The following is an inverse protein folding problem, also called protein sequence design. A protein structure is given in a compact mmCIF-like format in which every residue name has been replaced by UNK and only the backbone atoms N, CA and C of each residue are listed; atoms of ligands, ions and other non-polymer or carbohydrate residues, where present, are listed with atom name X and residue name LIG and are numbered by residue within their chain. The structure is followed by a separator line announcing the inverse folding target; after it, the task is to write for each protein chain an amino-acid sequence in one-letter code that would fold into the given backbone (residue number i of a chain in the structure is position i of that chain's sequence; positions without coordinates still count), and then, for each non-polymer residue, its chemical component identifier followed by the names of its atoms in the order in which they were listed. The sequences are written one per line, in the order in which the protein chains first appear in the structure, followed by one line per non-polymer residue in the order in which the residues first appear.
data_IF_773553952316
#
_entry.id   IF_773553952316
#
_cell.length_a   1.000
_cell.length_b   1.000
_cell.length_c   1.000
_cell.angle_alpha   90.00
_cell.angle_beta   90.00
_cell.angle_gamma   90.00
#
_symmetry.space_group_name_H-M   'P 1'
#
loop_
_entity.id
_entity.type
_entity.pdbx_description
1 polymer ?
#
# COMPACT_ATOMS: atom_id res chain seq x y z
N UNK A 1 -54.35 -23.47 12.71
CA UNK A 1 -53.15 -23.47 12.21
C UNK A 1 -52.23 -22.56 13.39
N UNK A 2 -51.45 -23.72 13.80
CA UNK A 2 -50.42 -23.51 13.82
C UNK A 2 -49.24 -22.52 13.43
N UNK A 3 -49.41 -21.64 13.99
CA UNK A 3 -48.22 -20.90 13.66
C UNK A 3 -46.66 -21.28 14.05
N UNK A 4 -45.87 -21.71 12.88
CA UNK A 4 -44.40 -21.79 12.75
C UNK A 4 -43.77 -21.41 13.61
N UNK A 5 -42.88 -21.22 14.71
CA UNK A 5 -42.56 -20.03 15.14
C UNK A 5 -40.85 -19.87 14.37
N UNK A 6 -41.04 -18.58 13.72
CA UNK A 6 -39.53 -18.25 13.05
C UNK A 6 -38.44 -18.69 14.10
N UNK A 7 -37.50 -19.07 13.35
CA UNK A 7 -35.92 -19.73 14.46
C UNK A 7 -35.12 -17.93 14.05
N UNK A 8 -34.69 -17.90 15.48
CA UNK A 8 -33.86 -16.72 15.49
C UNK A 8 -32.77 -17.25 14.88
N UNK A 9 -32.31 -17.08 14.00
CA UNK A 9 -31.14 -17.89 13.42
C UNK A 9 -29.76 -17.91 13.86
N UNK A 10 -29.66 -17.19 15.07
CA UNK A 10 -28.55 -16.89 16.15
C UNK A 10 -27.57 -15.53 15.81
N UNK A 11 -27.95 -15.07 15.01
CA UNK A 11 -26.90 -14.01 14.18
C UNK A 11 -26.76 -13.03 15.48
N UNK A 12 -25.25 -13.23 15.83
CA UNK A 12 -24.93 -12.13 16.85
C UNK A 12 -25.00 -10.70 16.46
N UNK A 13 -25.84 -9.80 17.33
CA UNK A 13 -25.84 -8.76 17.52
C UNK A 13 -24.84 -7.92 16.76
N UNK A 14 -24.64 -6.84 16.22
CA UNK A 14 -23.61 -6.46 15.48
C UNK A 14 -22.71 -5.47 16.45
N UNK A 15 -21.38 -5.20 16.32
CA UNK A 15 -20.85 -4.61 17.06
C UNK A 15 -20.74 -3.19 17.25
N UNK A 16 -20.69 -2.46 18.23
CA UNK A 16 -20.68 -1.17 18.07
C UNK A 16 -19.51 -0.90 17.17
N UNK A 17 -20.12 0.84 16.98
CA UNK A 17 -19.25 1.98 16.12
C UNK A 17 -17.58 1.82 16.55
N UNK A 18 -17.69 1.70 18.08
CA UNK A 18 -16.20 2.16 18.61
C UNK A 18 -15.26 0.42 18.79
N UNK A 19 -16.36 -0.73 19.02
CA UNK A 19 -15.91 -1.52 18.79
C UNK A 19 -16.03 -2.56 18.39
N UNK A 20 -16.36 -1.88 16.95
CA UNK A 20 -15.72 -2.41 15.74
C UNK A 20 -14.49 -1.85 15.05
N UNK A 21 -14.43 -0.29 15.18
CA UNK A 21 -13.11 0.12 15.17
C UNK A 21 -11.47 -0.01 15.82
N UNK A 22 -11.82 -0.48 17.21
CA UNK A 22 -10.49 -1.41 17.74
C UNK A 22 -10.91 -2.62 17.59
N UNK A 23 -11.21 -3.13 16.78
CA UNK A 23 -11.10 -4.56 16.23
C UNK A 23 -10.62 -4.18 14.96
N UNK A 24 -10.62 -3.37 14.25
CA UNK A 24 -9.91 -3.00 12.60
C UNK A 24 -8.46 -2.59 13.02
N UNK A 25 -8.06 -1.85 14.27
CA UNK A 25 -6.95 -1.72 14.54
C UNK A 25 -6.33 -2.60 15.44
N UNK A 26 -6.74 -3.36 16.07
CA UNK A 26 -5.97 -4.80 16.93
C UNK A 26 -5.29 -5.37 15.71
N UNK A 27 -6.05 -5.52 14.39
CA UNK A 27 -5.51 -6.46 13.35
C UNK A 27 -3.76 -5.49 13.30
N UNK A 28 -4.46 -4.48 12.60
CA UNK A 28 -2.91 -3.46 12.41
C UNK A 28 -2.05 -3.65 13.08
N UNK A 29 -2.40 -3.55 14.76
CA UNK A 29 -1.20 -3.65 15.74
C UNK A 29 -0.61 -5.20 15.80
N UNK A 30 -1.35 -6.25 15.10
CA UNK A 30 -1.23 -7.45 15.94
C UNK A 30 -0.09 -8.23 14.38
N UNK A 31 -1.06 -7.76 13.36
CA UNK A 31 -0.21 -8.17 11.69
C UNK A 31 0.36 -7.35 11.20
N UNK A 32 0.22 -6.33 11.19
CA UNK A 32 1.35 -5.66 10.43
C UNK A 32 2.49 -5.29 9.91
N UNK A 33 2.71 -5.30 8.88
CA UNK A 33 4.23 -6.24 8.30
C UNK A 33 5.19 -5.08 9.15
N UNK A 34 5.62 -4.28 9.52
CA UNK A 34 6.22 -3.30 10.49
C UNK A 34 7.27 -4.71 11.60
N UNK A 35 6.26 -5.42 11.83
CA UNK A 35 6.69 -6.37 12.73
C UNK A 35 7.77 -7.83 12.11
N UNK A 36 7.47 -7.96 10.72
CA UNK A 36 8.24 -8.67 9.97
C UNK A 36 9.61 -8.25 10.24
N UNK A 37 10.68 -9.71 10.91
CA UNK A 37 11.53 -10.28 10.92
C UNK A 37 13.07 -8.67 9.63
N UNK A 38 12.73 -8.70 8.35
CA UNK A 38 12.71 -8.12 7.21
C UNK A 38 13.14 -6.79 7.60
N UNK A 39 11.78 -5.97 8.07
CA UNK A 39 11.93 -4.40 8.46
C UNK A 39 11.92 -4.22 9.66
N UNK A 40 11.89 -4.95 10.96
CA UNK A 40 12.99 -4.59 12.06
C UNK A 40 14.43 -4.65 12.05
N UNK A 41 14.90 -5.65 11.30
CA UNK A 41 16.40 -5.30 10.17
C UNK A 41 16.63 -4.29 9.73
N UNK A 42 15.94 -4.16 8.71
CA UNK A 42 15.76 -2.38 8.28
C UNK A 42 15.72 -1.35 9.06
N UNK A 43 14.61 -1.51 10.03
CA UNK A 43 14.64 -0.25 10.94
C UNK A 43 15.87 -0.17 11.96
N UNK A 44 16.65 -1.10 12.30
CA UNK A 44 17.48 -1.63 12.98
C UNK A 44 19.30 -1.10 12.08
N UNK A 45 19.23 -1.13 10.68
CA UNK A 45 20.29 -0.62 10.01
C UNK A 45 20.99 -2.12 9.64
N UNK A 46 20.53 -3.24 9.98
CA UNK A 46 21.15 -4.32 9.50
C UNK A 46 20.95 -4.82 7.98
N UNK A 47 20.27 -4.54 7.29
CA UNK A 47 20.10 -4.93 6.13
C UNK A 47 21.47 -4.25 5.46
N UNK A 48 22.20 -5.34 4.29
CA UNK A 48 23.02 -4.69 3.46
C UNK A 48 22.13 -4.19 2.15
N UNK A 49 23.15 -3.38 1.55
CA UNK A 49 23.16 -2.89 0.60
C UNK A 49 21.81 -3.67 -0.40
N UNK A 50 22.29 -4.73 -0.78
CA UNK A 50 21.94 -5.59 -1.76
C UNK A 50 20.26 -6.14 -1.16
N UNK A 51 20.53 -6.26 -0.19
CA UNK A 51 18.90 -6.36 0.27
C UNK A 51 17.96 -5.41 0.50
N UNK A 52 18.58 -4.58 0.40
CA UNK A 52 17.99 -2.79 0.59
C UNK A 52 17.27 -2.73 -0.60
N UNK A 53 18.18 -3.00 -2.05
CA UNK A 53 17.96 -3.08 -3.10
C UNK A 53 16.73 -4.39 -3.48
N UNK A 54 17.09 -5.38 -3.48
CA UNK A 54 15.57 -6.08 -3.69
C UNK A 54 14.70 -5.76 -3.21
N UNK A 55 14.84 -5.04 -2.07
CA UNK A 55 13.08 -5.36 -1.32
C UNK A 55 12.64 -3.90 -1.90
N UNK A 56 13.59 -2.72 -2.56
CA UNK A 56 13.18 -1.61 -3.61
C UNK A 56 12.79 -2.17 -5.03
N UNK A 57 13.10 -3.25 -5.53
CA UNK A 57 12.87 -3.58 -6.76
C UNK A 57 11.04 -4.47 -6.48
N UNK A 58 10.93 -4.97 -5.13
CA UNK A 58 10.29 -5.91 -5.47
C UNK A 58 8.83 -5.49 -4.69
N UNK A 59 9.43 -4.42 -3.73
CA UNK A 59 8.20 -3.51 -3.74
C UNK A 59 7.55 -2.29 -4.28
N UNK A 60 8.30 -2.10 -5.60
CA UNK A 60 8.07 -0.76 -6.85
C UNK A 60 6.70 -1.96 -7.00
N UNK A 61 7.12 -3.33 -7.88
CA UNK A 61 5.97 -4.02 -8.20
C UNK A 61 4.98 -3.99 -7.79
N UNK A 62 4.81 -3.73 -6.17
CA UNK A 62 3.35 -3.34 -5.49
C UNK A 62 3.08 -2.56 -5.70
N UNK A 63 3.70 -1.30 -5.39
CA UNK A 63 3.24 0.64 -5.96
C UNK A 63 2.49 0.56 -6.89
N UNK A 64 3.39 0.00 -8.14
CA UNK A 64 2.70 0.09 -9.50
C UNK A 64 1.28 -0.49 -9.80
N UNK A 65 0.84 -0.99 -8.88
CA UNK A 65 -0.13 -2.10 -8.99
C UNK A 65 -1.53 -1.53 -8.00
N UNK A 66 -0.56 -0.76 -7.03
CA UNK A 66 -1.71 -0.05 -6.21
C UNK A 66 -3.10 1.14 -6.86
N UNK A 67 -2.75 1.15 -8.00
CA UNK A 67 -3.30 2.55 -8.86
C UNK A 67 -4.45 1.25 -9.95
N UNK A 68 -3.83 0.43 -9.74
CA UNK A 68 -4.74 -0.86 -11.00
C UNK A 68 -5.82 -1.17 -9.89
N UNK A 69 -5.51 -1.77 -8.51
CA UNK A 69 -5.96 -2.14 -7.18
C UNK A 69 -7.32 -1.24 -7.06
N UNK A 70 -6.81 0.53 -7.50
CA UNK A 70 -7.78 1.55 -6.76
C UNK A 70 -8.66 1.54 -8.20
N UNK A 71 -8.82 1.81 -9.27
CA UNK A 71 -9.59 1.67 -10.23
C UNK A 71 -10.73 0.45 -10.35
N UNK A 72 -9.82 -1.07 -9.88
CA UNK A 72 -11.23 -2.03 -9.49
C UNK A 72 -11.98 -1.66 -8.23
N UNK A 73 -11.58 -0.66 -7.65
CA UNK A 73 -12.39 -0.75 -7.08
C UNK A 73 -13.55 0.17 -7.52
N UNK A 74 -12.80 1.26 -7.75
CA UNK A 74 -13.25 3.36 -8.42
C UNK A 74 -14.68 1.57 -9.27
N UNK A 75 -14.32 1.26 -9.83
CA UNK A 75 -15.41 -0.02 -10.76
C UNK A 75 -16.53 0.02 -10.23
N UNK A 76 -16.65 -0.57 -9.01
CA UNK A 76 -17.54 -1.05 -8.05
C UNK A 76 -18.70 0.29 -7.31
N UNK A 77 -18.22 1.41 -7.96
CA UNK A 77 -18.93 2.47 -7.19
C UNK A 77 -19.80 3.01 -8.29
N UNK A 78 -21.16 3.42 -8.09
CA UNK A 78 -22.15 3.96 -8.55
C UNK A 78 -22.62 5.56 -8.64
N UNK A 79 -21.96 5.59 -7.21
CA UNK A 79 -22.52 7.34 -6.80
C UNK A 79 -20.75 8.02 -7.31
N UNK A 80 -21.35 9.13 -8.05
CA UNK A 80 -20.21 9.87 -8.31
C UNK A 80 -19.26 10.54 -7.86
N UNK A 81 -19.37 11.00 -6.37
CA UNK A 81 -19.30 11.23 -5.32
C UNK A 81 -18.02 10.44 -4.42
N UNK A 82 -18.63 9.49 -4.43
CA UNK A 82 -17.69 8.33 -3.86
C UNK A 82 -16.37 7.83 -5.11
N UNK A 83 -16.54 8.19 -6.44
CA UNK A 83 -15.55 8.19 -7.19
C UNK A 83 -14.73 9.14 -7.51
N UNK A 84 -14.98 10.88 -7.07
CA UNK A 84 -14.31 11.63 -7.46
C UNK A 84 -13.19 11.60 -6.16
N UNK A 85 -13.73 10.98 -4.89
CA UNK A 85 -12.82 10.92 -3.69
C UNK A 85 -11.63 9.69 -3.63
N UNK A 86 -12.29 8.43 -4.36
CA UNK A 86 -11.39 7.04 -4.55
C UNK A 86 -10.22 7.25 -5.98
N UNK A 87 -10.72 8.26 -6.83
CA UNK A 87 -9.98 8.32 -8.18
C UNK A 87 -8.38 9.40 -7.77
N UNK A 88 -8.30 9.89 -6.31
CA UNK A 88 -7.43 10.77 -6.23
C UNK A 88 -6.25 9.75 -6.07
N UNK A 89 -6.80 8.42 -5.23
CA UNK A 89 -5.81 7.59 -5.00
C UNK A 89 -5.17 7.03 -6.36
N UNK A 90 -5.63 7.13 -7.42
CA UNK A 90 -5.03 6.46 -8.76
C UNK A 90 -3.98 8.00 -9.18
N UNK A 91 -4.65 9.16 -8.94
CA UNK A 91 -3.78 10.23 -9.30
C UNK A 91 -2.71 10.50 -8.13
N UNK A 92 -2.53 10.37 -7.01
CA UNK A 92 -1.46 10.15 -6.12
C UNK A 92 -0.16 9.41 -6.38
N UNK A 93 -0.46 8.12 -7.21
CA UNK A 93 0.13 7.34 -7.46
C UNK A 93 1.20 7.70 -8.90
N UNK A 94 -0.34 7.93 -9.80
CA UNK A 94 0.02 8.02 -11.26
C UNK A 94 0.85 9.68 -11.67
N UNK A 95 -0.13 10.43 -10.47
CA UNK A 95 0.47 11.34 -11.06
C UNK A 95 -0.77 12.11 -12.32
N UNK A 96 -0.71 13.80 -12.24
CA UNK A 96 -2.00 14.11 -13.53
C UNK A 96 -0.74 14.27 -14.37
N UNK A 97 0.98 14.30 -14.74
CA UNK A 97 1.47 14.41 -15.97
C UNK A 97 2.57 13.19 -15.68
N UNK A 98 3.36 13.24 -16.73
CA UNK A 98 4.57 12.49 -16.65
C UNK A 98 5.66 13.02 -15.70
N UNK A 99 6.37 11.80 -15.30
CA UNK A 99 7.11 12.66 -13.88
C UNK A 99 6.84 12.96 -12.46
N UNK A 100 5.48 12.60 -12.40
CA UNK A 100 4.88 12.94 -10.89
C UNK A 100 4.18 11.90 -10.55
N UNK A 101 3.88 11.92 -8.82
CA UNK A 101 3.20 10.84 -8.26
C UNK A 101 4.03 9.92 -7.51
N UNK A 102 3.54 9.01 -6.69
CA UNK A 102 3.64 7.94 -6.15
C UNK A 102 5.02 7.05 -6.81
N UNK A 103 4.43 6.85 -7.58
CA UNK A 103 5.04 5.45 -9.01
C UNK A 103 6.71 6.36 -8.95
N UNK A 104 7.10 7.52 -9.48
CA UNK A 104 7.66 8.66 -9.72
C UNK A 104 8.76 8.78 -8.89
N UNK A 105 8.21 8.85 -7.14
CA UNK A 105 8.69 9.26 -6.25
C UNK A 105 9.54 7.78 -5.98
N UNK A 106 8.79 6.48 -6.32
CA UNK A 106 9.38 5.46 -5.83
C UNK A 106 10.90 5.28 -6.93
N UNK A 107 10.72 5.55 -8.15
CA UNK A 107 11.29 5.08 -8.96
C UNK A 107 12.86 5.94 -8.30
N UNK A 108 12.54 7.09 -8.09
CA UNK A 108 13.76 8.03 -7.05
C UNK A 108 14.37 7.58 -6.16
N UNK A 109 13.68 6.89 -5.21
CA UNK A 109 14.26 6.30 -4.27
C UNK A 109 15.16 5.09 -4.91
N UNK A 110 14.64 4.15 -5.87
CA UNK A 110 15.30 3.10 -6.66
C UNK A 110 17.28 4.22 -7.03
N UNK A 111 16.91 4.86 -7.90
CA UNK A 111 18.00 5.85 -8.45
C UNK A 111 19.07 6.44 -6.92
N UNK A 112 18.30 6.74 -6.12
CA UNK A 112 19.30 7.26 -4.93
C UNK A 112 19.51 5.75 -4.05
N UNK A 113 19.47 4.99 -4.64
CA UNK A 113 19.64 3.65 -3.94
C UNK A 113 20.48 2.78 -5.22
N UNK A 114 21.18 3.45 -5.87
CA UNK A 114 22.14 2.89 -7.07
C UNK A 114 21.48 1.87 -8.24
N UNK A 115 20.38 2.23 -8.08
CA UNK A 115 19.35 0.84 -9.04
C UNK A 115 19.04 2.12 -10.47
N UNK A 116 18.88 1.40 -11.89
CA UNK A 116 18.74 2.12 -12.60
C UNK A 116 17.40 2.04 -13.30
N UNK A 117 16.69 3.03 -13.31
CA UNK A 117 14.99 3.18 -13.70
C UNK A 117 14.52 1.95 -14.43
N UNK A 118 15.21 1.33 -15.81
CA UNK A 118 15.20 0.24 -16.16
C UNK A 118 14.48 -1.47 -15.44
N UNK A 119 15.99 -1.25 -14.35
CA UNK A 119 15.31 -2.64 -13.45
C UNK A 119 15.05 -2.36 -12.57
N UNK A 120 14.06 -1.45 -12.16
CA UNK A 120 12.62 -1.50 -11.35
C UNK A 120 11.25 -1.82 -12.62
N UNK A 121 11.14 -1.41 -13.65
CA UNK A 121 10.08 -1.81 -14.41
C UNK A 121 10.42 -3.47 -15.05
N UNK A 122 11.52 -3.95 -15.09
CA UNK A 122 11.61 -5.57 -15.46
C UNK A 122 11.21 -6.41 -14.52
N UNK A 123 9.86 -7.27 -15.03
CA UNK A 123 9.37 -8.05 -14.41
C UNK A 123 10.05 -9.06 -14.07
N UNK A 124 10.94 -9.77 -14.19
CA UNK A 124 11.75 -11.01 -14.47
C UNK A 124 12.67 -10.65 -13.06
N UNK A 125 12.87 -9.52 -12.29
CA UNK A 125 13.69 -9.24 -11.42
C UNK A 125 12.60 -9.25 -10.61
N UNK A 126 10.99 -9.35 -10.12
CA UNK A 126 10.33 -9.50 -8.86
C UNK A 126 10.22 -11.05 -8.82
N UNK A 127 10.46 -11.39 -7.41
CA UNK A 127 10.16 -12.84 -6.59
C UNK A 127 9.02 -13.19 -7.04
N UNK A 128 8.86 -14.69 -7.77
CA UNK A 128 7.49 -15.06 -8.23
C UNK A 128 6.39 -14.95 -6.83
N UNK A 129 7.26 -15.19 -5.50
CA UNK A 129 6.18 -14.89 -4.24
C UNK A 129 5.68 -13.51 -4.05
N UNK A 130 6.50 -12.37 -4.47
CA UNK A 130 6.50 -10.90 -4.70
C UNK A 130 4.86 -11.01 -5.49
N UNK A 131 4.89 -11.30 -6.80
CA UNK A 131 3.89 -11.27 -8.22
C UNK A 131 2.64 -12.07 -6.96
N UNK A 132 2.96 -13.42 -6.98
CA UNK A 132 1.51 -13.98 -6.44
C UNK A 132 0.82 -13.42 -5.10
N UNK A 133 1.95 -12.59 -4.08
CA UNK A 133 1.07 -11.74 -3.21
C UNK A 133 0.39 -10.57 -4.24
N UNK A 134 0.91 -9.83 -4.72
CA UNK A 134 0.65 -9.09 -5.11
C UNK A 134 -0.47 -8.85 -6.00
N UNK A 135 -0.60 -9.48 -7.33
CA UNK A 135 -2.00 -10.48 -8.11
C UNK A 135 -3.05 -10.70 -6.98
N UNK A 136 -2.53 -11.17 -6.06
CA UNK A 136 -4.02 -11.57 -5.07
C UNK A 136 -4.08 -10.76 -4.58
N UNK A 137 -3.81 -9.65 -4.00
CA UNK A 137 -4.45 -8.16 -3.98
C UNK A 137 -5.03 -7.91 -4.63
N UNK A 138 -4.77 -7.55 -5.78
CA UNK A 138 -5.62 -6.91 -7.33
C UNK A 138 -6.61 -8.02 -6.99
N UNK A 139 -6.76 -9.50 -7.41
CA UNK A 139 -7.51 -10.28 -7.18
C UNK A 139 -8.88 -10.12 -6.49
N UNK A 140 -8.24 -10.12 -5.26
CA UNK A 140 -9.10 -9.65 -4.28
C UNK A 140 -10.05 -8.46 -4.37
N UNK A 141 -9.17 -7.32 -5.03
CA UNK A 141 -10.08 -6.22 -4.96
C UNK A 141 -11.23 -5.87 -5.97
N UNK A 142 -10.49 -6.96 -6.94
CA UNK A 142 -11.04 -7.18 -8.27
C UNK A 142 -12.85 -8.13 -8.20
N UNK A 143 -12.75 -9.05 -7.52
CA UNK A 143 -13.67 -10.30 -7.07
C UNK A 143 -14.66 -10.14 -5.95
N UNK A 144 -13.88 -9.45 -4.92
CA UNK A 144 -14.66 -9.48 -3.62
C UNK A 144 -15.32 -8.33 -3.67
N UNK A 145 -16.79 -7.78 -3.04
CA UNK A 145 -17.81 -6.80 -3.10
C UNK A 145 -16.72 -5.40 -2.30
N UNK A 146 -17.22 -4.27 -2.95
CA UNK A 146 -16.67 -3.27 -2.78
C UNK A 146 -16.86 -2.74 -1.39
N UNK A 147 -17.44 -3.34 -0.13
CA UNK A 147 -16.87 -3.32 1.22
C UNK A 147 -15.53 -3.91 1.84
N UNK A 148 -15.36 -5.37 1.18
CA UNK A 148 -13.77 -6.01 1.51
C UNK A 148 -12.71 -5.49 0.84
N UNK A 149 -12.94 -5.02 -0.35
CA UNK A 149 -12.18 -4.38 -1.05
C UNK A 149 -11.64 -2.83 -0.51
N UNK A 150 -12.79 -1.85 0.12
CA UNK A 150 -11.95 -0.87 0.82
C UNK A 150 -11.46 -0.99 2.32
N UNK A 151 -12.07 -2.07 2.80
CA UNK A 151 -11.79 -2.64 4.27
C UNK A 151 -10.14 -3.53 4.12
N UNK A 152 -9.90 -4.19 2.97
CA UNK A 152 -8.26 -3.88 2.35
C UNK A 152 -7.84 -2.95 2.44
N UNK A 153 -7.67 -1.99 2.28
CA UNK A 153 -7.60 -0.32 2.38
C UNK A 153 -6.78 -0.24 3.77
N UNK A 154 -7.26 -0.64 4.49
CA UNK A 154 -7.17 -0.29 6.02
C UNK A 154 -5.84 -0.33 6.78
N UNK A 155 -5.31 -0.83 6.27
CA UNK A 155 -3.81 -1.24 6.33
C UNK A 155 -2.99 0.03 6.20
N UNK A 156 -3.68 1.29 5.85
CA UNK A 156 -3.10 2.98 5.89
C UNK A 156 -3.25 3.28 7.24
N UNK A 157 -4.28 2.65 8.17
CA UNK A 157 -4.41 3.13 9.54
C UNK A 157 -2.77 3.09 10.20
N UNK A 158 -1.77 2.53 10.01
CA UNK A 158 -0.35 2.03 10.46
C UNK A 158 0.64 2.64 9.59
N UNK A 159 0.48 2.94 8.05
CA UNK A 159 1.30 3.17 7.43
C UNK A 159 2.12 4.56 7.83
N UNK A 160 1.12 5.73 8.38
CA UNK A 160 1.89 7.13 8.72
C UNK A 160 2.92 6.99 9.87
N UNK A 161 2.82 6.15 10.52
CA UNK A 161 3.74 5.41 11.69
C UNK A 161 4.92 4.83 11.32
N UNK A 162 4.35 4.10 9.87
CA UNK A 162 5.80 3.45 9.62
C UNK A 162 6.37 4.05 8.86
N UNK A 163 6.10 4.83 7.89
CA UNK A 163 6.48 5.93 7.20
C UNK A 163 8.02 7.15 7.91
N UNK A 164 7.60 7.56 9.13
CA UNK A 164 8.20 7.90 10.25
C UNK A 164 9.36 7.04 10.60
N UNK A 165 9.05 6.00 10.68
CA UNK A 165 10.36 4.93 11.59
C UNK A 165 11.20 4.77 10.14
N UNK A 166 10.73 4.44 9.31
CA UNK A 166 11.60 4.12 7.84
C UNK A 166 12.41 5.78 7.58
N UNK A 167 11.55 6.74 7.52
CA UNK A 167 12.57 8.21 7.32
C UNK A 167 13.98 8.21 8.42
N UNK A 168 13.58 7.81 9.61
CA UNK A 168 14.07 8.14 10.63
C UNK A 168 15.48 6.97 10.58
N UNK A 169 15.05 5.29 10.23
CA UNK A 169 16.28 4.29 9.97
C UNK A 169 17.09 4.95 8.41
N UNK A 170 16.52 5.24 7.79
CA UNK A 170 17.05 5.51 6.34
C UNK A 170 18.57 6.70 6.54
N UNK A 171 17.55 8.15 7.17
CA UNK A 171 18.48 9.10 7.60
C UNK A 171 19.75 8.47 8.33
N UNK A 172 19.30 7.45 9.22
CA UNK A 172 20.75 7.02 10.67
C UNK A 172 21.56 6.25 9.78
N UNK A 173 20.94 4.86 9.18
CA UNK A 173 21.74 3.73 8.93
C UNK A 173 21.92 3.37 7.90
N UNK A 174 21.53 4.43 6.81
CA UNK A 174 21.44 4.19 5.03
C UNK A 174 22.06 5.60 4.88
N UNK A 175 23.38 6.12 5.16
CA UNK A 175 23.42 7.47 4.68
C UNK A 175 23.53 7.61 3.08
N UNK A 176 24.31 6.50 2.49
CA UNK A 176 24.36 6.12 0.82
C UNK A 176 23.37 6.39 0.19
N UNK A 177 22.31 6.83 0.88
CA UNK A 177 20.85 6.50 0.02
C UNK A 177 20.69 8.19 0.06
N UNK A 178 20.70 9.00 -1.10
CA UNK A 178 20.36 10.56 -0.83
C UNK A 178 18.99 10.81 -0.35
N UNK A 179 18.67 12.18 0.43
CA UNK A 179 17.53 12.51 1.03
C UNK A 179 16.69 12.41 0.42
N UNK A 180 16.76 13.05 -0.69
CA UNK A 180 15.43 13.22 -2.28
C UNK A 180 15.09 12.09 -1.89
N UNK A 181 15.78 11.14 -2.18
CA UNK A 181 14.85 9.58 -2.43
C UNK A 181 13.60 9.14 -1.55
N UNK A 182 14.12 9.75 -0.14
CA UNK A 182 12.95 9.32 0.90
C UNK A 182 11.73 10.13 0.29
N UNK A 183 11.69 10.83 -0.44
CA UNK A 183 10.06 12.10 -0.93
C UNK A 183 8.96 11.12 -0.82
N UNK A 184 9.30 9.60 -1.44
CA UNK A 184 7.74 8.66 -1.07
C UNK A 184 7.42 8.82 -0.02
N UNK A 185 8.25 8.34 1.17
CA UNK A 185 7.89 8.25 2.77
C UNK A 185 6.62 9.53 3.28
N UNK A 186 8.39 10.82 2.96
CA UNK A 186 7.54 11.93 3.48
C UNK A 186 6.04 12.36 2.73
N UNK A 187 5.85 12.08 1.54
CA UNK A 187 4.73 12.38 0.90
C UNK A 187 3.76 11.45 1.50
N UNK A 188 3.54 9.85 1.73
CA UNK A 188 3.18 8.92 2.26
C UNK A 188 2.32 9.76 3.41
N UNK A 189 3.05 10.04 4.28
CA UNK A 189 2.61 10.26 5.52
C UNK A 189 1.05 11.20 5.51
N UNK A 190 1.03 12.03 4.82
CA UNK A 190 -0.13 12.91 4.49
C UNK A 190 -1.13 12.56 3.84
N UNK A 191 -0.78 11.66 2.99
CA UNK A 191 -1.07 10.50 1.84
C UNK A 191 -2.19 9.78 2.75
N UNK A 192 -1.61 8.75 3.26
CA UNK A 192 -1.71 8.02 3.98
C UNK A 192 -3.40 7.93 5.42
N UNK A 193 -2.79 9.40 6.06
CA UNK A 193 -3.67 9.61 7.08
C UNK A 193 -5.27 10.16 6.09
N UNK A 194 -5.05 11.25 5.42
CA UNK A 194 -6.43 11.18 4.65
C UNK A 194 -6.72 10.22 3.89
N UNK A 195 -6.09 9.58 3.09
CA UNK A 195 -6.46 8.22 2.94
C UNK A 195 -7.36 7.02 3.92
N UNK A 196 -7.23 6.78 4.95
CA UNK A 196 -7.29 5.34 6.13
C UNK A 196 -8.60 6.28 6.33
N UNK A 197 -8.88 7.66 6.71
CA UNK A 197 -9.82 8.47 7.76
C UNK A 197 -11.47 8.15 6.68
N UNK A 198 -11.05 8.38 5.20
CA UNK A 198 -12.09 8.23 4.75
C UNK A 198 -12.47 6.88 4.10
N UNK A 199 -11.55 5.40 3.96
CA UNK A 199 -12.26 4.29 4.01
C UNK A 199 -12.17 3.82 5.44
N UNK A 200 -12.27 4.35 5.89
CA UNK A 200 -12.83 4.01 7.80
C UNK A 200 -14.45 4.24 7.96
N UNK A 201 -14.48 5.59 7.21
CA UNK A 201 -16.01 6.25 7.44
C UNK A 201 -16.29 5.24 6.41
N UNK A 202 -16.06 4.94 5.48
CA UNK A 202 -16.93 4.27 4.30
C UNK A 202 -17.40 2.82 5.33
N UNK A 203 -16.50 2.23 5.60
CA UNK A 203 -16.43 1.00 5.90
C UNK A 203 -17.20 0.59 7.51
N UNK A 204 -16.96 1.69 8.32
CA UNK A 204 -18.23 1.29 9.09
C UNK A 204 -19.38 1.66 9.04
N UNK A 205 -19.58 3.07 7.75
CA UNK A 205 -20.90 3.50 6.92
C UNK A 205 -21.68 1.95 6.43
N UNK A 206 -20.52 1.35 5.84
CA UNK A 206 -21.43 -0.10 5.04
C UNK A 206 -21.76 -1.35 6.21
N UNK A 207 -20.62 -1.49 6.84
CA UNK A 207 -20.72 -2.90 7.58
C UNK A 207 -22.12 -2.56 8.74
N UNK A 208 -23.03 -3.07 8.63
CA UNK A 208 -24.44 -2.45 8.95
C UNK A 208 -24.79 -4.02 9.93
N UNK A 209 -24.00 -5.33 9.32
CA UNK A 209 -24.42 -6.35 10.25
C UNK A 209 -23.20 -6.67 10.94
N UNK A 210 -23.38 -8.40 11.74
CA UNK A 210 -22.09 -8.83 12.21
C UNK A 210 -21.57 -9.22 11.26
N UNK A 211 -21.91 -10.20 10.67
CA UNK A 211 -21.03 -10.94 9.21
C UNK A 211 -20.35 -10.09 8.06
N UNK A 212 -21.25 -8.48 8.08
CA UNK A 212 -20.16 -7.45 7.07
C UNK A 212 -19.18 -7.03 8.50
N UNK A 213 -19.03 -6.63 9.49
CA UNK A 213 -17.82 -6.66 9.76
C UNK A 213 -16.85 -7.20 10.41
N UNK A 214 -17.14 -8.90 10.30
CA UNK A 214 -16.25 -9.73 10.43
C UNK A 214 -15.52 -10.11 8.88
N UNK A 215 -16.47 -9.76 7.94
CA UNK A 215 -15.68 -9.32 6.58
C UNK A 215 -14.58 -8.51 6.66
N UNK A 216 -15.07 -7.42 7.41
CA UNK A 216 -14.23 -6.05 7.25
C UNK A 216 -12.93 -6.09 7.62
N UNK A 217 -13.02 -6.57 8.35
CA UNK A 217 -12.10 -7.26 9.71
C UNK A 217 -11.12 -8.66 8.90
N UNK A 218 -12.27 -9.46 8.21
CA UNK A 218 -11.02 -10.48 7.84
C UNK A 218 -10.28 -9.81 6.26
N UNK A 219 -11.22 -9.18 5.78
CA UNK A 219 -10.30 -8.48 4.69
C UNK A 219 -9.51 -7.95 4.69
N UNK A 220 -9.53 -6.85 6.28
CA UNK A 220 -7.64 -6.41 6.37
C UNK A 220 -6.85 -7.22 7.35
N UNK A 221 -7.51 -8.62 7.72
CA UNK A 221 -6.49 -9.57 7.66
C UNK A 221 -5.63 -10.09 6.57
N UNK A 222 -6.51 -10.13 5.93
CA UNK A 222 -6.09 -10.33 4.28
C UNK A 222 -4.97 -10.11 3.89
N UNK A 223 -4.94 -8.44 4.04
CA UNK A 223 -4.44 -6.93 3.67
C UNK A 223 -2.98 -7.24 4.21
N UNK A 224 -2.97 -7.69 5.56
CA UNK A 224 -1.94 -8.10 6.29
C UNK A 224 -1.01 -8.72 5.83
N UNK A 225 -1.52 -10.50 5.16
CA UNK A 225 -1.51 -11.14 5.42
C UNK A 225 -0.22 -11.30 3.50
N UNK A 226 -1.02 -10.66 2.81
CA UNK A 226 -0.30 -9.99 1.62
C UNK A 226 0.89 -9.46 1.54
N UNK A 227 0.94 -8.44 2.44
CA UNK A 227 1.77 -7.81 2.48
C UNK A 227 3.47 -8.45 4.05
N UNK A 228 2.43 -9.63 4.49
CA UNK A 228 3.64 -10.00 4.98
C UNK A 228 4.70 -11.31 4.29
N UNK A 229 3.38 -11.55 2.76
CA UNK A 229 3.84 -12.51 1.97
C UNK A 229 5.02 -12.42 1.30
N UNK A 230 4.51 -10.95 1.01
CA UNK A 230 5.88 -10.05 0.26
C UNK A 230 6.60 -10.13 0.99
N UNK A 231 6.99 -9.80 1.78
CA UNK A 231 8.61 -9.76 2.68
C UNK A 231 9.06 -10.69 3.17
N UNK A 232 8.25 -12.37 3.22
CA UNK A 232 8.74 -13.65 3.13
C UNK A 232 9.39 -13.91 2.17
N UNK A 233 9.21 -13.70 0.48
CA UNK A 233 9.88 -14.09 -0.23
C UNK A 233 11.02 -13.14 -0.62
N UNK A 234 11.02 -11.58 -0.25
CA UNK A 234 12.41 -10.50 -0.17
C UNK A 234 13.35 -11.49 1.00
N UNK A 235 12.98 -11.59 2.24
CA UNK A 235 13.70 -11.85 3.27
C UNK A 235 14.76 -13.35 2.86
N UNK A 236 13.73 -14.47 2.35
CA UNK A 236 14.46 -15.75 2.29
C UNK A 236 14.88 -15.70 0.65
N UNK A 237 14.87 -14.74 0.00
CA UNK A 237 15.43 -14.82 -1.72
C UNK A 237 17.02 -14.77 -1.51
N UNK A 238 17.50 -15.78 -1.56
CA UNK A 238 19.61 -15.87 -1.71
C UNK A 238 20.08 -14.24 -2.63
N UNK A 239 21.30 -14.07 -2.52
CA UNK A 239 21.65 -13.18 -3.34
C UNK A 239 21.95 -13.39 -4.46
N UNK A 240 21.69 -14.71 -5.00
CA UNK A 240 22.21 -15.23 -6.24
C UNK A 240 20.57 -15.51 -7.25
N UNK A 241 19.75 -14.40 -7.01
CA UNK A 241 18.64 -14.44 -7.92
C UNK A 241 19.21 -14.37 -9.19
N UNK A 242 18.16 -15.31 -10.15
CA UNK A 242 18.99 -15.38 -11.43
C UNK A 242 19.08 -14.09 -12.40
N UNK A 243 19.72 -13.47 -13.19
CA UNK A 243 19.96 -12.33 -13.67
C UNK A 243 19.16 -13.52 -14.67
N UNK A 244 18.41 -12.77 -15.31
CA UNK A 244 17.98 -13.04 -16.69
C UNK A 244 19.28 -13.69 -17.68
N UNK A 245 18.95 -13.76 -19.08
CA UNK A 245 20.01 -14.37 -19.35
C UNK A 245 21.20 -13.94 -20.39
N UNK A 246 22.32 -13.97 -19.64
CA UNK A 246 23.55 -13.75 -20.28
C UNK A 246 24.70 -14.62 -19.52
N UNK A 247 24.56 -15.69 -20.61
CA UNK A 247 26.05 -16.23 -20.80
C UNK A 247 25.75 -17.96 -20.63
N UNK A 248 25.87 -18.46 -22.33
CA UNK A 248 26.51 -19.88 -22.10
C UNK A 248 25.21 -21.57 -21.83
N UNK A 249 24.68 -21.63 -22.58
CA UNK A 249 24.17 -22.84 -22.90
C UNK A 249 24.15 -23.17 -24.72
N UNK A 250 25.49 -23.14 -24.89
CA UNK A 250 25.83 -23.53 -26.38
C UNK A 250 25.88 -24.91 -26.13
N UNK A 251 24.81 -26.40 -26.01
CA UNK A 251 24.55 -27.45 -25.67
C UNK A 251 23.25 -28.35 -26.52
N UNK A 252 23.32 -28.55 -27.58
CA UNK A 252 22.79 -29.63 -28.21
C UNK A 252 21.14 -29.79 -28.30
N UNK A 253 20.00 -28.76 -28.38
CA UNK A 253 19.24 -28.50 -28.61
C UNK A 253 18.43 -28.98 -30.21
N UNK A 254 19.91 -29.24 -30.73
CA UNK A 254 19.44 -28.69 -32.13
C UNK A 254 19.07 -30.42 -33.46
N UNK A 255 19.34 -31.61 -32.36
CA UNK A 255 19.38 -32.71 -32.93
C UNK A 255 18.21 -34.00 -32.40
N UNK A 256 17.00 -33.77 -32.46
CA UNK A 256 15.91 -34.54 -32.00
C UNK A 256 14.69 -33.88 -32.86
N UNK A 257 14.62 -33.40 -33.73
CA UNK A 257 13.45 -33.32 -34.64
C UNK A 257 13.88 -34.24 -36.64
N UNK A 258 14.08 -35.26 -36.77
CA UNK A 258 13.27 -36.27 -37.30
C UNK A 258 14.09 -37.51 -37.70
N UNK A 259 12.54 -38.33 -36.83
CA UNK A 259 12.45 -39.33 -37.96
C UNK A 259 10.95 -39.45 -37.27
N UNK A 260 10.22 -39.62 -38.43
CA UNK A 260 8.63 -40.79 -38.40
C UNK A 260 7.95 -40.23 -37.42
N UNK A 261 6.50 -39.78 -37.31
CA UNK A 261 5.26 -41.34 -38.40
C UNK A 261 4.20 -40.07 -39.37
N UNK A 262 4.33 -40.29 -40.61
CA UNK A 262 2.88 -40.06 -41.43
C UNK A 262 1.82 -40.83 -40.78
N UNK A 263 0.07 -40.00 -40.21
CA UNK A 263 -0.86 -40.18 -40.16
C UNK A 263 -1.97 -39.35 -40.43
N UNK A 264 -2.63 -40.11 -41.48
CA UNK A 264 -3.72 -39.02 -41.88
C UNK A 264 -4.44 -38.76 -40.93
N UNK A 265 -4.91 -37.80 -41.31
CA UNK A 265 -6.54 -37.13 -40.61
C UNK A 265 -6.87 -36.29 -40.96
N UNK A 266 -7.96 -36.06 -41.62
CA UNK A 266 -9.03 -35.64 -42.53
C UNK A 266 -9.68 -34.52 -42.07
N UNK A 267 -10.37 -33.32 -41.72
CA UNK A 267 -11.42 -32.94 -41.08
C UNK A 267 -12.65 -33.23 -41.25
N UNK A 268 -13.50 -33.28 -40.12
CA UNK A 268 -14.64 -33.82 -39.91
C UNK A 268 -15.24 -32.53 -40.04
N UNK A 269 -16.16 -32.57 -41.04
CA UNK A 269 -17.78 -31.49 -41.43
C UNK A 269 -18.15 -31.10 -40.15
N UNK A 270 -18.71 -30.05 -39.82
CA UNK A 270 -20.41 -30.31 -38.68
C UNK A 270 -20.46 -29.24 -39.14
N UNK A 271 -22.14 -29.83 -39.58
CA UNK A 271 -23.21 -28.96 -39.80
C UNK A 271 -23.83 -27.91 -38.98
N UNK A 272 -23.80 -26.94 -39.62
CA UNK A 272 -24.59 -25.99 -39.55
C UNK A 272 -26.35 -25.97 -39.33
N UNK A 273 -26.90 -25.91 -38.36
CA UNK A 273 -28.47 -25.68 -38.43
C UNK A 273 -28.57 -24.33 -37.63
N UNK A 274 -29.48 -23.81 -39.15
CA UNK A 274 -30.14 -22.45 -38.40
C UNK A 274 -30.49 -21.31 -37.13
N UNK A 275 -30.42 -19.80 -37.22
CA UNK A 275 -30.86 -19.41 -36.45
C UNK A 275 -31.03 -18.16 -37.07
N UNK A 276 -31.87 -17.59 -37.04
CA UNK A 276 -33.03 -16.13 -38.02
C UNK A 276 -32.24 -14.63 -37.58
N UNK A 277 -31.80 -13.98 -38.27
CA UNK A 277 -31.92 -12.34 -37.54
C UNK A 277 -31.66 -11.83 -38.88
N UNK A 278 -33.04 -10.94 -38.61
CA UNK A 278 -33.71 -9.37 -39.23
C UNK A 278 -32.20 -8.82 -39.22
N UNK A 279 -32.01 -7.46 -40.21
CA UNK A 279 -30.76 -6.60 -40.35
C UNK A 279 -31.25 -5.36 -39.56
N UNK A 280 -31.06 -4.76 -38.25
CA UNK A 280 -30.87 -3.51 -37.77
C UNK A 280 -29.94 -2.68 -38.59
N UNK A 281 -30.85 -1.53 -38.91
CA UNK A 281 -30.24 -0.34 -39.50
C UNK A 281 -29.21 0.36 -38.74
N UNK A 282 -27.84 0.83 -39.15
CA UNK A 282 -27.22 1.63 -38.35
C UNK A 282 -27.20 3.45 -39.04
N UNK A 283 -27.92 3.71 -38.08
CA UNK A 283 -28.16 5.58 -38.73
C UNK A 283 -26.97 5.98 -38.37
N UNK A 284 -25.80 5.95 -39.60
CA UNK A 284 -24.94 7.24 -39.29
C UNK A 284 -25.24 8.68 -39.96
N UNK A 285 -25.04 9.69 -39.00
CA UNK A 285 -24.73 11.18 -39.10
C UNK A 285 -23.95 11.01 -39.70
N UNK A 286 -23.50 11.54 -40.88
CA UNK A 286 -22.99 12.79 -41.91
C UNK A 286 -23.65 13.89 -41.99
N UNK A 287 -22.83 14.83 -41.13
CA UNK A 287 -23.58 16.11 -41.22
C UNK A 287 -22.83 17.13 -42.74
N UNK A 288 -23.35 17.15 -43.74
CA UNK A 288 -22.91 17.76 -45.20
C UNK A 288 -22.44 19.20 -44.69
N UNK A 289 -21.49 19.92 -45.23
CA UNK A 289 -21.02 21.03 -45.63
C UNK A 289 -22.03 21.33 -46.61
N UNK A 290 -22.56 23.09 -46.57
CA UNK A 290 -22.54 24.08 -47.62
C UNK A 290 -21.38 25.18 -47.79
N UNK A 291 -21.16 25.54 -49.18
CA UNK A 291 -20.02 26.76 -49.22
C UNK A 291 -20.60 27.87 -49.61
N UNK A 292 -19.60 28.45 -49.13
CA UNK A 292 -19.00 30.24 -49.98
C UNK A 292 -20.12 31.06 -49.93
N UNK A 293 -19.22 32.19 -49.45
CA UNK A 293 -19.13 33.76 -49.32
C UNK A 293 -17.64 34.06 -48.71
N UNK A 294 -16.49 34.72 -49.56
CA UNK A 294 -15.32 35.11 -49.84
C UNK A 294 -15.45 36.56 -50.51
N UNK A 295 -15.07 37.95 -50.40
CA UNK A 295 -13.27 38.16 -49.86
C UNK A 295 -13.67 39.63 -49.05
N UNK A 296 -12.47 40.62 -48.84
CA UNK A 296 -10.89 40.48 -48.97
C UNK A 296 -10.35 41.33 -47.32
N UNK A 297 -9.15 41.30 -47.01
CA UNK A 297 -7.87 40.77 -48.12
C UNK A 297 -6.91 41.74 -46.95
N UNK A 298 -5.90 40.87 -45.99
CA UNK A 298 -4.13 41.60 -46.46
C UNK A 298 -3.86 42.64 -45.80
N UNK A 299 -3.31 42.54 -44.39
CA UNK A 299 -1.56 42.63 -44.75
C UNK A 299 -0.74 42.64 -43.20
N UNK A 300 0.59 42.12 -43.55
CA UNK A 300 1.22 42.20 -42.32
C UNK A 300 1.78 43.39 -41.69
N UNK A 301 2.12 43.30 -40.39
CA UNK A 301 3.29 44.32 -39.76
C UNK A 301 4.02 43.56 -38.46
N UNK A 302 5.34 43.64 -38.49
CA UNK A 302 6.33 43.31 -37.30
C UNK A 302 6.21 44.90 -36.19
N UNK A 303 6.19 44.46 -35.20
CA UNK A 303 6.51 45.65 -34.58
C UNK A 303 6.31 45.70 -33.08
N UNK A 304 7.72 45.24 -32.34
CA UNK A 304 8.15 45.42 -30.78
C UNK A 304 7.54 46.60 -30.30
N UNK A 305 6.61 46.63 -29.07
CA UNK A 305 7.71 47.84 -28.14
C UNK A 305 6.26 48.04 -27.31
N UNK A 306 7.01 47.72 -25.72
CA UNK A 306 6.36 47.75 -24.57
C UNK A 306 5.63 48.98 -24.10
N UNK A 307 5.07 48.50 -22.45
CA UNK A 307 4.02 49.20 -21.86
C UNK A 307 2.67 49.02 -21.72
N UNK A 308 2.13 48.78 -20.67
CA UNK A 308 2.29 48.84 -19.19
C UNK A 308 2.06 48.20 -18.53
N UNK A 309 2.43 47.83 -17.14
CA UNK A 309 1.98 47.00 -15.98
C UNK A 309 0.73 48.23 -15.26
N UNK A 310 -0.33 47.81 -15.00
CA UNK A 310 -1.34 48.53 -14.01
C UNK A 310 -0.85 48.22 -12.38
N UNK A 311 -1.07 49.11 -11.64
CA UNK A 311 -0.41 49.96 -10.44
C UNK A 311 -1.02 48.97 -9.44
N UNK A 312 -0.27 48.65 -8.18
CA UNK A 312 -0.48 48.26 -6.96
C UNK A 312 -0.76 49.16 -5.98
N UNK A 313 -1.98 49.72 -5.16
CA UNK A 313 -1.96 50.41 -4.30
C UNK A 313 -2.40 50.15 -2.72
N UNK A 314 -1.48 50.57 -2.01
CA UNK A 314 -1.87 50.77 -0.34
C UNK A 314 -0.07 51.57 -0.34
N UNK A 315 -0.06 52.38 0.58
CA UNK A 315 -1.31 52.22 1.97
C UNK A 315 -1.26 53.86 2.49
N UNK A 316 -1.88 54.16 3.60
CA UNK A 316 -1.83 55.06 5.06
C UNK A 316 -2.26 55.02 6.16
N UNK A 317 -1.05 55.49 6.67
CA UNK A 317 -1.24 55.28 8.54
C UNK A 317 -1.31 56.50 9.16
N UNK A 318 -1.84 56.09 10.38
CA UNK A 318 -1.40 57.16 11.20
C UNK A 318 -1.87 56.24 12.83
N UNK A 319 -0.74 56.20 13.65
CA UNK A 319 -0.55 56.93 14.13
C UNK A 319 -1.41 56.93 15.91
N UNK A 320 -1.21 56.56 16.37
CA UNK A 320 -0.96 56.71 18.10
C UNK A 320 -1.19 57.92 19.01
N UNK A 321 -1.54 57.66 20.12
CA UNK A 321 -1.61 58.26 21.59
C UNK A 321 -1.25 57.77 22.32
N UNK A 322 -0.62 57.73 23.59
CA UNK A 322 -0.08 57.31 24.29
C UNK A 322 -0.51 57.38 26.45
N UNK A 323 -0.84 56.58 27.38
CA UNK A 323 -0.31 56.97 28.66
C UNK A 323 -1.86 56.79 29.80
N UNK A 324 -0.98 55.79 30.50
CA UNK A 324 -1.66 56.14 32.25
C UNK A 324 -2.59 55.23 33.00
N UNK A 325 -1.58 54.69 33.78
CA UNK A 325 -1.46 54.30 35.15
C UNK A 325 -2.57 53.48 35.74
N UNK A 326 -2.75 52.26 36.86
CA UNK A 326 -3.14 52.60 38.29
C UNK A 326 -4.28 52.29 39.29
N UNK A 327 -4.46 50.47 39.18
CA UNK A 327 -4.92 50.29 40.67
C UNK A 327 -6.40 49.68 41.25
N UNK A 328 -6.10 48.43 42.44
CA UNK A 328 -6.74 47.46 42.73
C UNK A 328 -7.48 46.51 42.32
N UNK A 329 -7.73 45.23 43.18
CA UNK A 329 -6.73 44.78 43.94
C UNK A 329 -7.34 43.61 44.33
N UNK A 330 -6.11 42.72 44.90
CA UNK A 330 -6.19 41.86 46.15
C UNK A 330 -7.88 40.29 45.93
N UNK A 331 -7.07 39.18 45.99
CA UNK A 331 -6.81 38.63 47.33
C UNK A 331 -6.49 36.81 46.79
N UNK A 332 -6.13 35.62 47.72
CA UNK A 332 -5.99 34.45 47.74
C UNK A 332 -5.18 33.24 47.00
N UNK A 333 -3.69 33.35 48.17
CA UNK A 333 -3.90 32.38 48.90
C UNK A 333 -2.27 31.48 48.41
N UNK A 334 -1.81 31.04 49.33
CA UNK A 334 -0.79 29.56 49.04
C UNK A 334 -1.21 28.46 48.68
N UNK A 335 -0.73 27.35 48.33
CA UNK A 335 0.10 26.58 49.29
C UNK A 335 0.72 25.14 48.61
N UNK A 336 1.87 24.25 49.39
CA UNK A 336 2.35 23.31 48.55
C UNK A 336 3.02 22.86 48.20
N UNK A 337 3.95 22.92 47.93
CA UNK A 337 5.11 22.15 47.68
C UNK A 337 5.14 20.67 48.33
N UNK A 338 4.70 19.85 47.94
CA UNK A 338 5.04 18.18 48.72
C UNK A 338 5.19 17.24 47.86
N UNK A 339 6.38 16.53 47.99
CA UNK A 339 7.02 14.79 47.63
C UNK A 339 5.78 13.94 47.26
N UNK A 340 6.16 12.95 46.30
CA UNK A 340 6.25 11.32 46.15
C UNK A 340 6.18 11.11 44.97
N UNK A 341 7.78 10.18 44.44
CA UNK A 341 7.65 8.87 44.83
C UNK A 341 7.11 8.19 44.03
N UNK A 342 6.64 7.54 42.69
CA UNK A 342 6.06 6.95 42.09
C UNK A 342 6.53 5.43 42.15
N UNK A 343 6.56 4.33 42.65
CA UNK A 343 6.67 2.75 43.36
C UNK A 343 6.23 1.66 41.87
N UNK A 344 7.41 1.35 41.28
CA UNK A 344 7.17 0.08 40.47
C UNK A 344 6.68 -0.97 41.18
N UNK A 345 5.43 -1.79 40.58
CA UNK A 345 4.80 -2.57 40.65
C UNK A 345 5.49 -3.45 40.51
N UNK A 346 5.61 -4.76 41.21
CA UNK A 346 6.46 -6.11 40.04
C UNK A 346 5.05 -7.04 40.69
N UNK A 347 4.57 -7.82 39.06
CA UNK A 347 3.43 -9.24 39.68
C UNK A 347 4.65 -9.96 39.36
N UNK A 348 4.21 -10.66 40.61
CA UNK A 348 4.81 -11.95 40.36
C UNK A 348 3.61 -13.15 39.93
N UNK A 349 4.09 -13.79 39.22
CA UNK A 349 2.85 -15.18 39.31
C UNK A 349 3.13 -16.09 40.08
N UNK A 350 2.35 -17.22 40.52
CA UNK A 350 2.02 -17.81 41.66
C UNK A 350 2.54 -19.21 41.54
N UNK A 351 2.96 -20.33 42.39
CA UNK A 351 3.76 -21.56 42.06
C UNK A 351 2.38 -22.68 42.08
N UNK A 352 2.68 -23.35 40.83
CA UNK A 352 1.89 -25.11 41.72
C UNK A 352 2.77 -26.04 41.93
N UNK A 353 2.21 -26.52 42.83
CA UNK A 353 2.98 -27.84 43.21
C UNK A 353 2.97 -29.32 42.71
N UNK A 354 3.69 -30.21 42.84
CA UNK A 354 3.71 -31.55 42.73
C UNK A 354 5.17 -31.99 41.88
N UNK A 355 5.77 -32.32 42.72
CA UNK A 355 7.11 -33.33 42.07
C UNK A 355 6.45 -35.00 42.76
N UNK A 356 7.18 -36.23 42.26
CA UNK A 356 7.99 -36.87 43.04
C UNK A 356 9.35 -36.85 43.12
N UNK A 357 10.19 -37.28 44.02
CA UNK A 357 11.48 -37.63 43.82
C UNK A 357 11.85 -38.93 43.45
N UNK A 358 13.51 -39.39 43.39
CA UNK A 358 14.40 -40.38 43.36
C UNK A 358 14.67 -40.72 42.30
N UNK A 359 16.26 -40.64 41.79
CA UNK A 359 17.40 -41.26 43.04
C UNK A 359 18.60 -41.10 42.29
N UNK A 360 19.84 -40.69 43.69
CA UNK A 360 20.56 -40.70 42.81
C UNK A 360 21.78 -42.43 42.69
N UNK A 361 22.80 -42.35 41.53
CA UNK A 361 23.67 -42.83 41.78
C UNK A 361 25.11 -42.54 41.41
N UNK A 362 26.15 -42.55 41.29
CA UNK A 362 27.12 -41.75 41.28
C UNK A 362 28.36 -42.71 40.55
N UNK A 363 29.34 -41.66 40.08
CA UNK A 363 31.25 -41.63 39.62
C UNK A 363 31.14 -42.87 38.67
N UNK A 364 32.24 -42.64 37.19
CA UNK A 364 33.40 -42.86 37.74
C UNK A 364 34.16 -41.97 35.94
N UNK A 365 35.49 -41.42 36.81
CA UNK A 365 35.87 -40.74 35.78
C UNK A 365 37.83 -41.58 35.59
N UNK A 366 38.00 -41.10 34.32
CA UNK A 366 39.64 -41.37 33.91
C UNK A 366 40.08 -42.76 33.03
N UNK A 367 41.45 -42.52 32.58
CA UNK A 367 42.39 -41.63 32.52
C UNK A 367 42.74 -40.45 31.33
N UNK A 368 43.44 -39.63 31.03
CA UNK A 368 44.20 -39.48 30.10
C UNK A 368 45.93 -39.76 30.69
N UNK A 369 46.61 -40.22 29.63
CA UNK A 369 48.21 -40.65 29.74
C UNK A 369 48.96 -40.90 28.61
N UNK A 370 49.94 -39.39 28.35
CA UNK A 370 50.97 -39.97 27.12
C UNK A 370 52.30 -40.11 27.52
N UNK A 371 53.59 -39.90 27.24
CA UNK A 371 54.12 -40.28 25.88
C UNK A 371 54.90 -41.18 26.30
N UNK A 372 55.92 -41.36 25.57
CA UNK A 372 56.76 -40.51 24.63
C UNK A 372 56.42 -39.76 23.07
#
# INVERSE_FOLDING_TARGET
MTATPVCDDGAAAPWGTAEFTERLRAVAEDRYHDRHPFNVRMHQGELTPAELRRWIINRFHYQRHIPVKDALILAKFDDPALRRVWVRRIQDHDGTAVGQGGIERWLRLGEAAGLERPALWDTARVLPGVRLAVEGYVNFCRLRPALDAVAASLTELSAPGLMRTRIAAFERYYPWIEAEGLAYFRTRIGQGSRDSEEALALVQGWARTREQQERAVAALTFKCEVLWALLDAVDRASDSVPTGPADGVSGDAARLVSEHVLGDVSPLVSERTSGDASPLVFESSSGEVSPGVVPPGLSDSVASSRARRPAQRRPRAARDVAGGDAAFGASGAAVQAGTASASISTKVPARHPGAPVQTDTPVVPGPAGGPP
#
